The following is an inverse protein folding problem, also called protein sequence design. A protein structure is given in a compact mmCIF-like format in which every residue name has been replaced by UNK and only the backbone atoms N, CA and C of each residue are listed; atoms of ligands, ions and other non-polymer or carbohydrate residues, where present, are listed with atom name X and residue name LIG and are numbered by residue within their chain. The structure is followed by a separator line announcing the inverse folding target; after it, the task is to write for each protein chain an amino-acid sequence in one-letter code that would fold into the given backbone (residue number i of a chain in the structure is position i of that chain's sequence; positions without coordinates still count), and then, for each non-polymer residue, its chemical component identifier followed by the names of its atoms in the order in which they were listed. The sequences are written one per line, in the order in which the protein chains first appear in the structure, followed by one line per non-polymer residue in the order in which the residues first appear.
data_IF_402859551123
#
_entry.id   IF_402859551123
#
_cell.length_a   1.000
_cell.length_b   1.000
_cell.length_c   1.000
_cell.angle_alpha   90.00
_cell.angle_beta   90.00
_cell.angle_gamma   90.00
#
_symmetry.space_group_name_H-M   'P 1'
#
loop_
_entity.id
_entity.type
_entity.pdbx_description
1 polymer ?
#
# COMPACT_ATOMS: atom_id res chain seq x y z
N UNK A 1 9.34 14.85 -21.93
CA UNK A 1 10.48 14.69 -22.21
C UNK A 1 10.64 14.06 -20.61
N UNK A 2 10.33 12.92 -20.13
CA UNK A 2 10.81 11.58 -20.71
C UNK A 2 12.05 11.59 -20.09
N UNK A 3 12.55 11.17 -18.60
CA UNK A 3 13.64 10.23 -18.18
C UNK A 3 13.64 8.98 -18.14
N UNK A 4 13.48 8.25 -18.65
CA UNK A 4 14.88 7.34 -19.29
C UNK A 4 15.61 6.76 -17.94
N UNK A 5 15.34 6.03 -16.87
CA UNK A 5 15.89 5.08 -15.97
C UNK A 5 15.55 3.73 -16.60
N UNK A 6 16.47 3.63 -17.82
CA UNK A 6 16.62 1.79 -18.33
C UNK A 6 18.08 1.74 -16.91
N UNK A 7 17.55 0.48 -16.23
CA UNK A 7 18.68 -0.30 -16.10
C UNK A 7 18.61 -2.05 -16.12
N UNK A 8 18.62 -2.97 -16.71
CA UNK A 8 18.13 -4.15 -16.78
C UNK A 8 18.97 -4.91 -16.97
N UNK A 9 18.39 -5.95 -15.74
CA UNK A 9 18.53 -7.55 -15.57
C UNK A 9 19.34 -8.34 -14.10
N UNK A 10 19.47 -9.58 -14.14
CA UNK A 10 18.93 -10.67 -14.74
C UNK A 10 17.27 -11.06 -13.97
N UNK A 11 17.03 -12.00 -15.30
CA UNK A 11 15.95 -13.43 -14.88
C UNK A 11 14.65 -13.56 -15.82
N UNK A 12 15.16 -14.12 -16.84
CA UNK A 12 14.04 -14.55 -17.93
C UNK A 12 13.47 -16.00 -16.75
N UNK A 13 12.18 -16.24 -16.78
CA UNK A 13 11.31 -16.95 -17.44
C UNK A 13 10.53 -16.69 -17.23
N UNK A 14 9.17 -16.49 -18.90
CA UNK A 14 8.82 -17.87 -19.38
C UNK A 14 7.40 -17.75 -20.23
N UNK A 15 7.12 -17.46 -20.61
CA UNK A 15 5.85 -17.77 -21.34
C UNK A 15 4.52 -17.58 -20.62
N UNK A 16 3.85 -16.70 -21.67
CA UNK A 16 2.20 -17.51 -22.21
C UNK A 16 0.88 -17.11 -21.17
N UNK A 17 0.10 -16.05 -21.47
CA UNK A 17 -1.41 -16.36 -21.50
C UNK A 17 -1.52 -14.57 -20.68
N UNK A 18 -2.17 -13.74 -21.76
CA UNK A 18 -3.60 -12.92 -21.31
C UNK A 18 -4.66 -13.63 -22.65
N UNK A 19 -5.74 -13.10 -21.60
CA UNK A 19 -6.60 -12.98 -20.76
C UNK A 19 -7.33 -14.33 -20.07
N UNK A 20 -7.04 -14.25 -18.56
CA UNK A 20 -8.24 -15.07 -17.88
C UNK A 20 -8.84 -13.91 -17.32
N UNK A 21 -10.14 -13.40 -18.19
CA UNK A 21 -10.70 -12.33 -17.64
C UNK A 21 -11.88 -13.47 -16.60
N UNK A 22 -12.04 -13.94 -15.62
CA UNK A 22 -12.47 -14.49 -14.76
C UNK A 22 -13.10 -14.22 -12.93
N UNK A 23 -13.68 -12.92 -13.48
CA UNK A 23 -14.81 -12.80 -12.37
C UNK A 23 -14.22 -13.34 -10.70
N UNK A 24 -12.82 -13.19 -10.03
CA UNK A 24 -12.70 -13.48 -8.52
C UNK A 24 -13.01 -12.31 -8.14
N UNK A 25 -14.86 -11.96 -7.63
CA UNK A 25 -15.13 -10.80 -6.57
C UNK A 25 -14.92 -11.15 -5.39
N UNK A 26 -13.28 -10.52 -5.34
CA UNK A 26 -12.99 -10.86 -4.27
C UNK A 26 -12.96 -10.66 -3.03
N UNK A 27 -14.11 -11.44 -1.99
CA UNK A 27 -13.91 -11.09 -0.81
C UNK A 27 -12.56 -10.83 -0.39
N UNK A 28 -12.32 -10.31 0.91
CA UNK A 28 -11.35 -9.66 1.78
C UNK A 28 -10.50 -11.55 1.80
N UNK A 29 -10.99 -12.37 2.47
CA UNK A 29 -10.91 -13.85 1.99
C UNK A 29 -9.84 -14.65 1.11
N UNK A 30 -10.22 -14.41 -0.23
CA UNK A 30 -9.29 -14.78 -1.43
C UNK A 30 -8.06 -14.21 -2.01
N UNK A 31 -8.25 -13.05 -1.41
CA UNK A 31 -7.19 -11.96 -1.65
C UNK A 31 -7.32 -11.65 -3.30
N UNK A 32 -6.29 -10.76 -3.73
CA UNK A 32 -6.03 -10.53 -5.01
C UNK A 32 -4.87 -10.27 -5.69
N UNK A 33 -4.90 -10.66 -7.06
CA UNK A 33 -3.60 -10.14 -8.11
C UNK A 33 -3.25 -9.18 -7.75
N UNK A 34 -1.43 -8.47 -8.09
CA UNK A 34 -1.27 -7.27 -8.58
C UNK A 34 -1.87 -6.89 -10.13
N UNK A 35 -2.30 -7.61 -10.44
CA UNK A 35 -2.60 -7.38 -11.73
C UNK A 35 -4.34 -6.69 -11.60
N UNK A 36 -4.82 -7.52 -10.87
CA UNK A 36 -6.35 -7.29 -10.44
C UNK A 36 -6.44 -5.77 -9.36
N UNK A 37 -5.68 -5.66 -8.96
CA UNK A 37 -5.42 -4.29 -8.23
C UNK A 37 -5.11 -3.23 -8.75
N UNK A 38 -4.43 -3.37 -10.32
CA UNK A 38 -3.92 -2.07 -10.99
C UNK A 38 -5.19 -2.04 -12.04
N UNK A 39 -6.07 -2.86 -12.11
CA UNK A 39 -7.42 -2.82 -13.56
C UNK A 39 -8.27 -1.69 -12.15
N UNK A 40 -7.89 -1.78 -11.11
CA UNK A 40 -8.65 -1.26 -9.63
C UNK A 40 -8.34 -0.03 -9.48
N UNK A 41 -7.35 0.30 -9.89
CA UNK A 41 -6.35 1.84 -8.96
C UNK A 41 -5.78 2.76 -10.24
N UNK A 42 -5.48 3.84 -10.09
CA UNK A 42 -5.21 4.86 -11.07
C UNK A 42 -3.81 4.57 -10.85
N UNK A 43 -2.83 3.42 -10.77
CA UNK A 43 -1.57 3.14 -10.23
C UNK A 43 -0.96 1.99 -11.23
N UNK A 44 0.31 1.94 -11.46
CA UNK A 44 0.81 1.07 -12.49
C UNK A 44 1.24 -0.53 -11.62
N UNK A 45 1.05 -1.62 -12.35
CA UNK A 45 1.04 -2.91 -11.96
C UNK A 45 2.96 -2.54 -11.32
N UNK A 46 3.61 -2.23 -11.42
CA UNK A 46 5.08 -2.47 -11.31
C UNK A 46 4.94 -1.68 -9.76
N UNK A 47 4.03 -0.61 -9.86
CA UNK A 47 4.21 0.44 -8.15
C UNK A 47 3.51 -0.15 -7.31
N UNK A 48 2.32 -1.35 -7.72
CA UNK A 48 1.67 -2.07 -6.92
C UNK A 48 2.58 -3.17 -6.56
N UNK A 49 3.43 -3.61 -7.45
CA UNK A 49 4.20 -4.60 -6.88
C UNK A 49 5.44 -4.23 -5.68
N UNK A 50 5.97 -2.90 -5.97
CA UNK A 50 6.61 -2.64 -5.03
C UNK A 50 5.89 -1.99 -4.09
N UNK A 51 4.47 -1.79 -3.72
CA UNK A 51 3.92 -1.35 -2.50
C UNK A 51 3.22 -2.83 -1.72
N UNK A 52 3.10 -3.77 -2.54
CA UNK A 52 2.96 -4.65 -1.81
C UNK A 52 4.26 -5.73 -1.08
N UNK A 53 5.37 -5.83 -1.93
CA UNK A 53 6.37 -6.23 -1.35
C UNK A 53 6.75 -5.51 0.21
N UNK A 54 6.40 -4.22 0.24
CA UNK A 54 7.01 -2.98 1.86
C UNK A 54 5.54 -3.25 2.27
N UNK A 55 4.36 -3.61 2.19
CA UNK A 55 3.24 -3.87 2.80
C UNK A 55 3.60 -5.23 3.44
N UNK A 56 4.16 -6.50 2.95
CA UNK A 56 4.22 -7.85 3.47
C UNK A 56 5.39 -7.97 4.46
N UNK A 57 6.63 -6.86 3.46
CA UNK A 57 7.82 -6.64 4.48
C UNK A 57 6.89 -6.52 6.13
N UNK A 58 6.64 -5.38 6.06
CA UNK A 58 5.59 -4.43 7.70
C UNK A 58 4.92 -5.84 7.59
N UNK A 59 4.19 -7.32 7.51
CA UNK A 59 3.28 -7.70 8.25
C UNK A 59 1.94 -7.04 8.00
N UNK A 60 1.29 -5.93 7.18
CA UNK A 60 0.40 -5.38 7.00
C UNK A 60 -0.80 -6.79 5.64
N UNK A 61 0.19 -7.15 4.76
CA UNK A 61 -0.58 -8.06 4.34
C UNK A 61 0.03 -9.19 3.87
N UNK A 62 -0.66 -10.42 3.53
CA UNK A 62 -0.36 -12.01 3.14
C UNK A 62 0.39 -12.15 1.66
N UNK A 63 0.81 -12.55 1.05
CA UNK A 63 0.79 -13.28 0.02
C UNK A 63 0.62 -14.82 -0.09
N UNK A 64 -0.21 -15.28 -1.11
CA UNK A 64 -0.03 -17.12 -0.98
C UNK A 64 -0.57 -17.15 -2.79
N UNK A 65 0.80 -18.20 -3.34
CA UNK A 65 0.41 -18.47 -4.43
C UNK A 65 -0.78 -19.82 -4.49
N UNK A 66 -1.56 -19.03 -5.55
CA UNK A 66 -2.79 -20.00 -5.67
C UNK A 66 -2.69 -20.72 -7.43
N UNK A 67 -2.16 -22.31 -7.59
CA UNK A 67 -1.70 -22.29 -8.95
C UNK A 67 -0.68 -21.45 -9.54
N UNK A 68 -0.86 -20.69 -10.63
CA UNK A 68 0.60 -19.92 -11.42
C UNK A 68 0.25 -18.12 -10.78
N UNK A 69 -0.70 -18.13 -9.87
CA UNK A 69 -0.81 -16.36 -9.33
C UNK A 69 -0.75 -16.28 -8.24
N UNK A 70 0.44 -15.32 -8.14
CA UNK A 70 -0.05 -14.58 -6.34
C UNK A 70 -0.71 -13.84 -6.18
N UNK A 71 -2.06 -13.89 -4.88
CA UNK A 71 -2.79 -13.61 -4.49
C UNK A 71 -2.47 -12.61 -3.19
N UNK A 72 -2.78 -11.25 -3.12
CA UNK A 72 -2.50 -11.00 -1.77
C UNK A 72 -3.70 -10.89 -0.76
N UNK A 73 -4.08 -10.61 -0.18
CA UNK A 73 -4.68 -10.44 1.41
C UNK A 73 -3.86 -9.71 2.52
N UNK A 74 -5.02 -8.84 2.19
CA UNK A 74 -5.21 -7.58 3.62
C UNK A 74 -5.24 -7.93 4.86
N UNK A 75 -4.46 -8.29 5.71
CA UNK A 75 -4.43 -8.50 7.56
C UNK A 75 -5.08 -6.91 8.04
N UNK A 76 -5.95 -7.05 7.95
CA UNK A 76 -7.04 -6.03 8.24
C UNK A 76 -6.96 -5.68 9.90
N UNK A 77 -6.72 -6.61 10.90
CA UNK A 77 -6.34 -6.67 11.88
C UNK A 77 -5.24 -5.83 12.57
N UNK A 78 -4.02 -5.85 11.29
CA UNK A 78 -3.14 -5.30 11.79
C UNK A 78 -3.06 -3.76 11.21
N UNK A 79 -3.43 -3.98 9.98
CA UNK A 79 -4.12 -2.25 9.11
C UNK A 79 -4.59 -1.47 9.99
N UNK A 80 -5.68 -2.09 11.13
CA UNK A 80 -6.33 -1.55 12.06
C UNK A 80 -5.62 -0.94 13.60
N UNK A 81 -4.76 -1.83 14.03
CA UNK A 81 -3.83 -1.67 14.63
C UNK A 81 -2.53 -0.61 14.48
N UNK A 82 -2.27 -0.62 13.36
CA UNK A 82 -1.30 0.66 12.80
C UNK A 82 -1.72 1.62 12.69
N UNK A 83 -3.05 2.36 11.92
CA UNK A 83 -4.08 2.81 12.19
C UNK A 83 -4.33 3.74 13.16
N UNK A 84 -4.75 3.12 14.24
CA UNK A 84 -4.74 3.34 15.55
C UNK A 84 -3.31 3.89 16.15
N UNK A 85 -2.00 3.86 15.74
CA UNK A 85 -0.92 4.04 16.23
C UNK A 85 -0.53 5.52 15.36
N UNK A 86 -1.07 5.57 14.51
CA UNK A 86 -0.59 6.98 13.51
C UNK A 86 -1.33 7.86 14.17
N UNK A 87 -2.91 7.40 14.90
CA UNK A 87 -3.72 8.25 15.11
C UNK A 87 -2.96 9.17 16.05
N UNK A 88 -2.81 8.05 17.55
CA UNK A 88 -1.63 8.61 18.54
C UNK A 88 -1.09 9.73 18.51
N UNK A 89 -0.20 9.46 17.49
CA UNK A 89 0.89 10.18 16.81
C UNK A 89 0.18 11.57 16.94
N UNK A 90 -0.87 11.71 15.52
CA UNK A 90 -1.59 12.72 14.99
C UNK A 90 -1.94 13.49 16.30
N UNK A 91 -2.76 13.27 17.28
CA UNK A 91 -2.87 13.53 18.50
C UNK A 91 -2.15 14.12 19.59
N UNK A 92 -0.80 13.55 19.50
CA UNK A 92 0.20 14.20 20.25
C UNK A 92 1.04 15.49 19.36
N UNK A 93 0.85 15.51 18.04
CA UNK A 93 1.32 16.59 17.06
C UNK A 93 0.26 17.64 17.41
N UNK A 94 -0.91 17.25 17.53
CA UNK A 94 -1.93 18.21 17.58
C UNK A 94 -1.94 19.03 18.93
N UNK A 95 -2.19 18.31 20.19
CA UNK A 95 -1.80 18.81 21.39
C UNK A 95 -0.76 19.91 21.41
N UNK A 96 0.60 19.49 20.89
CA UNK A 96 2.16 19.87 21.00
C UNK A 96 1.78 21.28 20.34
N UNK A 97 1.24 21.16 18.76
CA UNK A 97 1.23 22.64 17.65
C UNK A 97 -0.05 23.24 18.80
N UNK A 98 -1.13 23.24 19.13
CA UNK A 98 -1.93 23.43 20.20
C UNK A 98 -1.57 24.28 21.03
N UNK A 99 -0.81 23.98 21.93
CA UNK A 99 0.06 24.23 22.74
C UNK A 99 1.13 25.96 22.24
N UNK A 100 1.53 25.57 21.27
CA UNK A 100 2.81 26.44 20.85
C UNK A 100 2.02 27.96 19.99
N UNK A 101 0.71 27.20 19.55
CA UNK A 101 0.00 28.05 19.09
C UNK A 101 -0.83 29.57 19.62
N UNK A 102 -1.44 28.55 21.22
CA UNK A 102 -2.37 29.55 22.13
C UNK A 102 -0.79 30.47 22.78
N UNK A 103 0.63 30.21 23.12
CA UNK A 103 1.84 30.75 23.55
C UNK A 103 1.86 32.15 22.21
N UNK A 104 2.05 31.36 20.89
CA UNK A 104 1.89 32.73 20.26
C UNK A 104 1.07 34.17 20.02
N UNK A 105 -0.53 33.20 20.52
CA UNK A 105 -1.41 34.49 20.49
C UNK A 105 -1.42 35.06 22.05
N UNK A 106 -0.71 35.15 22.72
CA UNK A 106 -0.97 35.47 23.93
C UNK A 106 0.52 36.64 24.10
N UNK A 107 1.62 36.61 23.20
CA UNK A 107 2.55 36.84 23.11
C UNK A 107 2.22 38.53 21.86
N UNK A 108 1.30 38.07 20.75
CA UNK A 108 0.71 38.86 20.41
C UNK A 108 -0.63 39.93 20.62
N UNK A 109 -0.81 39.76 22.40
CA UNK A 109 -2.11 40.53 22.49
C UNK A 109 -1.02 41.53 23.94
N UNK A 110 0.26 41.01 24.41
CA UNK A 110 0.82 42.47 25.31
C UNK A 110 1.50 43.06 24.54
#
# INVERSE_FOLDING_TARGET
MLQALADAGPGSAAGAGAPGGGADAGTSAAGLTASALADRLPVTRQAIAKHLAVLEAAGLVESRIVGRERRYRALGAELTALGRRLERIGDAWEARLGRIAAIAKELERG
#
